data_IF_403216073378
#
_entry.id   IF_403216073378
#
_cell.length_a   1.000
_cell.length_b   1.000
_cell.length_c   1.000
_cell.angle_alpha   90.00
_cell.angle_beta   90.00
_cell.angle_gamma   90.00
#
_symmetry.space_group_name_H-M   'P 1'
#
loop_
_entity.id
_entity.type
_entity.pdbx_description
1 polymer ?
#
# COMPACT_ATOMS: atom_id res chain seq x y z
N UNK A 1 -0.24 -11.76 -9.28
CA UNK A 1 -0.16 -10.56 -9.07
C UNK A 1 -0.89 -9.87 -10.12
N UNK A 2 -0.81 -10.38 -11.37
CA UNK A 2 -1.57 -9.61 -12.25
C UNK A 2 -3.48 -9.42 -11.63
N UNK A 3 -3.48 -10.21 -10.90
CA UNK A 3 -5.06 -10.32 -10.78
C UNK A 3 -5.42 -9.18 -9.27
N UNK A 4 -4.78 -8.80 -9.18
CA UNK A 4 -5.06 -7.64 -8.23
C UNK A 4 -4.99 -6.19 -8.32
N UNK A 5 -4.37 -6.17 -9.73
CA UNK A 5 -4.74 -4.33 -10.32
C UNK A 5 -6.14 -4.00 -10.36
N UNK A 6 -6.71 -5.17 -10.98
CA UNK A 6 -7.85 -4.76 -11.56
C UNK A 6 -9.15 -4.37 -10.56
N UNK A 7 -9.25 -5.33 -9.29
CA UNK A 7 -10.37 -5.18 -8.56
C UNK A 7 -9.68 -3.76 -7.38
N UNK A 8 -8.13 -3.91 -7.30
CA UNK A 8 -8.00 -2.32 -6.54
C UNK A 8 -8.51 -1.08 -7.52
N UNK A 9 -8.25 -1.05 -8.48
CA UNK A 9 -9.32 0.15 -9.53
C UNK A 9 -10.83 0.07 -8.94
N UNK A 10 -11.24 -0.92 -9.30
CA UNK A 10 -13.00 -1.13 -8.85
C UNK A 10 -13.32 -1.10 -7.75
N UNK A 11 -12.06 -1.47 -6.81
CA UNK A 11 -12.61 -0.54 -5.20
C UNK A 11 -12.38 0.53 -4.87
N UNK A 12 -11.50 1.20 -6.00
CA UNK A 12 -11.58 3.24 -5.67
C UNK A 12 -12.64 3.36 -6.40
N UNK A 13 -12.61 3.41 -7.44
CA UNK A 13 -13.84 3.67 -8.55
C UNK A 13 -15.20 3.23 -7.79
N UNK A 14 -15.43 1.58 -7.08
CA UNK A 14 -17.04 2.20 -6.12
C UNK A 14 -16.74 2.51 -5.10
N UNK A 15 -15.99 2.72 -4.22
CA UNK A 15 -15.42 3.98 -3.31
C UNK A 15 -15.91 5.47 -3.13
N UNK A 16 -15.60 6.10 -4.34
CA UNK A 16 -15.69 7.52 -5.06
C UNK A 16 -17.49 7.17 -5.71
N UNK A 17 -17.81 5.88 -5.70
CA UNK A 17 -19.00 6.22 -6.24
C UNK A 17 -20.48 5.89 -4.97
N UNK A 18 -20.07 5.47 -3.71
CA UNK A 18 -20.20 5.30 -2.15
C UNK A 18 -20.86 7.12 -1.91
N UNK A 19 -20.17 7.88 -2.61
CA UNK A 19 -20.54 9.56 -1.65
C UNK A 19 -21.74 9.74 -2.38
N UNK A 20 -23.39 9.84 -1.94
CA UNK A 20 -24.25 10.58 -2.98
C UNK A 20 -23.70 11.83 -3.25
N UNK A 21 -24.01 11.83 -4.93
CA UNK A 21 -23.84 13.65 -5.01
C UNK A 21 -23.15 13.86 -5.57
N UNK A 22 -21.87 12.60 -6.16
CA UNK A 22 -20.61 13.12 -6.50
C UNK A 22 -20.38 12.42 -7.89
N UNK A 23 -21.44 11.99 -8.43
CA UNK A 23 -21.97 11.51 -9.73
C UNK A 23 -21.19 12.26 -10.62
N UNK A 24 -21.47 14.06 -11.07
CA UNK A 24 -21.12 14.62 -11.73
C UNK A 24 -19.84 15.12 -11.63
N UNK A 25 -19.54 15.30 -10.21
CA UNK A 25 -17.81 15.55 -10.27
C UNK A 25 -16.78 14.69 -10.87
N UNK A 26 -16.86 13.70 -10.76
CA UNK A 26 -16.44 12.08 -10.88
C UNK A 26 -16.03 12.15 -12.81
N UNK A 27 -17.42 12.26 -13.78
CA UNK A 27 -17.32 12.24 -14.86
C UNK A 27 -16.42 13.96 -15.28
N UNK A 28 -16.89 14.67 -15.02
CA UNK A 28 -15.78 16.10 -14.52
C UNK A 28 -14.62 16.13 -15.23
N UNK A 29 -13.88 15.26 -13.51
CA UNK A 29 -12.42 15.08 -13.36
C UNK A 29 -12.07 13.67 -14.74
N UNK A 30 -12.87 12.73 -14.76
CA UNK A 30 -12.42 11.72 -16.17
C UNK A 30 -12.46 12.18 -17.05
N UNK A 31 -13.58 13.42 -17.52
CA UNK A 31 -13.40 13.85 -19.20
C UNK A 31 -11.97 14.87 -19.18
N UNK A 32 -11.35 15.73 -17.97
CA UNK A 32 -10.51 16.24 -17.89
C UNK A 32 -9.25 15.62 -18.43
N UNK A 33 -9.05 13.95 -18.00
CA UNK A 33 -7.74 13.46 -17.80
C UNK A 33 -8.03 12.36 -18.84
N UNK A 34 -8.68 11.67 -19.35
CA UNK A 34 -8.73 10.86 -20.31
C UNK A 34 -8.69 11.33 -21.59
N UNK A 35 -8.29 10.59 -22.62
CA UNK A 35 -8.58 10.85 -24.44
C UNK A 35 -10.06 10.84 -24.46
N UNK A 36 -10.66 11.47 -25.53
CA UNK A 36 -12.79 11.28 -25.73
C UNK A 36 -12.43 9.84 -26.59
N UNK A 37 -11.62 8.84 -26.73
CA UNK A 37 -12.16 7.69 -27.27
C UNK A 37 -11.64 6.93 -25.71
N UNK A 38 -11.28 6.82 -24.38
CA UNK A 38 -11.01 6.61 -23.38
C UNK A 38 -12.34 6.70 -22.56
N UNK A 39 -12.74 7.81 -22.65
CA UNK A 39 -13.71 8.65 -21.62
C UNK A 39 -15.21 7.71 -21.85
N UNK A 40 -15.72 7.34 -23.12
CA UNK A 40 -16.64 6.82 -23.31
C UNK A 40 -16.47 5.49 -23.07
N UNK A 41 -15.64 4.36 -23.03
CA UNK A 41 -15.58 3.24 -22.24
C UNK A 41 -15.64 2.94 -20.72
N UNK A 42 -15.26 4.24 -20.26
CA UNK A 42 -14.86 4.48 -18.39
C UNK A 42 -16.34 4.76 -18.10
N UNK A 43 -16.88 5.71 -18.87
CA UNK A 43 -18.64 6.53 -18.44
C UNK A 43 -19.68 5.18 -18.62
N UNK A 44 -19.13 3.79 -19.83
CA UNK A 44 -20.30 2.62 -19.71
C UNK A 44 -20.08 1.90 -18.97
N UNK A 45 -18.29 1.87 -18.30
CA UNK A 45 -17.93 0.91 -16.88
C UNK A 45 -18.55 1.73 -15.53
N UNK A 46 -18.48 2.39 -15.76
CA UNK A 46 -18.56 3.00 -14.59
C UNK A 46 -20.38 3.44 -14.13
N UNK A 47 -21.04 3.76 -15.17
CA UNK A 47 -22.76 3.65 -15.13
C UNK A 47 -22.84 2.04 -15.78
N UNK A 48 -23.04 1.69 -15.85
CA UNK A 48 -22.85 -0.07 -15.32
C UNK A 48 -22.85 -0.32 -13.75
N UNK A 49 -21.36 -0.01 -13.28
CA UNK A 49 -21.62 -0.02 -11.66
C UNK A 49 -22.21 0.92 -11.50
N UNK A 50 -22.63 1.66 -11.50
CA UNK A 50 -23.71 2.66 -10.62
C UNK A 50 -24.97 1.98 -10.72
N UNK A 51 -25.35 1.52 -11.99
CA UNK A 51 -27.11 1.56 -12.40
C UNK A 51 -27.05 -0.35 -11.81
N UNK A 52 -25.83 -0.95 -11.84
CA UNK A 52 -26.21 -2.61 -11.93
C UNK A 52 -25.45 -3.08 -10.34
N UNK A 53 -24.82 -2.19 -9.63
CA UNK A 53 -24.11 -2.53 -8.67
C UNK A 53 -24.72 -3.47 -7.32
N UNK A 54 -25.55 -4.36 -7.79
CA UNK A 54 -26.24 -5.34 -6.69
C UNK A 54 -25.12 -5.15 -5.43
N UNK A 55 -25.34 -5.30 -4.24
CA UNK A 55 -24.55 -5.13 -3.12
C UNK A 55 -24.11 -6.78 -2.87
N UNK A 56 -24.03 -7.78 -3.37
CA UNK A 56 -23.64 -8.94 -3.62
C UNK A 56 -22.22 -9.09 -4.18
N UNK A 57 -22.11 -7.91 -5.80
CA UNK A 57 -20.64 -7.93 -6.62
C UNK A 57 -19.90 -7.27 -5.64
N UNK A 58 -20.59 -6.19 -5.01
CA UNK A 58 -19.45 -5.43 -4.38
C UNK A 58 -18.71 -6.21 -3.41
N UNK A 59 -19.68 -6.88 -2.56
CA UNK A 59 -19.50 -8.11 -1.48
C UNK A 59 -18.30 -9.24 -2.15
N UNK A 60 -18.70 -9.02 -3.29
CA UNK A 60 -17.80 -10.16 -3.76
C UNK A 60 -16.53 -9.73 -3.74
N UNK A 61 -16.45 -8.93 -4.37
CA UNK A 61 -15.06 -7.73 -5.17
C UNK A 61 -14.13 -7.59 -4.05
N UNK A 62 -14.80 -6.99 -3.15
CA UNK A 62 -14.16 -7.07 -1.72
C UNK A 62 -13.40 -8.36 -1.12
N UNK A 63 -14.25 -9.32 -1.10
CA UNK A 63 -13.88 -10.60 -0.66
C UNK A 63 -12.41 -11.66 -1.39
N UNK A 64 -12.69 -11.36 -2.84
CA UNK A 64 -11.57 -11.59 -3.75
C UNK A 64 -10.92 -10.56 -3.88
N UNK A 65 -10.69 -9.23 -3.84
CA UNK A 65 -9.66 -8.54 -3.39
C UNK A 65 -8.88 -8.48 -1.72
N UNK A 66 -9.45 -9.04 -0.83
CA UNK A 66 -9.00 -9.47 0.21
C UNK A 66 -7.98 -10.37 0.53
N UNK A 67 -8.32 -11.57 -0.24
CA UNK A 67 -8.11 -12.92 -0.55
C UNK A 67 -7.02 -12.78 -1.12
N UNK A 68 -7.04 -12.05 -2.66
CA UNK A 68 -5.91 -12.28 -3.21
C UNK A 68 -4.85 -11.03 -2.48
N UNK A 69 -4.83 -10.35 -1.66
CA UNK A 69 -4.31 -9.40 -1.55
C UNK A 69 -3.41 -10.24 0.24
N UNK A 70 -4.23 -11.16 0.80
CA UNK A 70 -3.61 -11.84 1.84
C UNK A 70 -2.51 -12.92 1.12
N UNK A 71 -2.97 -13.43 0.16
CA UNK A 71 -1.81 -14.50 -0.88
C UNK A 71 -1.02 -13.74 -0.63
N UNK A 72 -0.30 -12.25 -0.75
CA UNK A 72 0.69 -11.47 -1.34
C UNK A 72 1.46 -11.30 0.00
N UNK A 73 0.72 -10.94 0.82
CA UNK A 73 0.93 -11.00 2.63
C UNK A 73 1.66 -12.26 2.94
N UNK A 74 0.61 -13.45 2.64
CA UNK A 74 1.27 -14.63 2.91
C UNK A 74 2.65 -14.94 2.48
N UNK A 75 3.23 -15.04 1.48
CA UNK A 75 4.54 -14.98 0.52
C UNK A 75 5.52 -14.03 1.13
N UNK A 76 4.98 -13.39 1.51
CA UNK A 76 5.80 -12.10 1.91
C UNK A 76 6.59 -12.80 3.50
N UNK A 77 5.41 -12.84 4.31
CA UNK A 77 5.87 -14.08 5.39
C UNK A 77 6.69 -15.16 5.45
N UNK A 78 6.63 -15.89 4.29
CA UNK A 78 7.42 -17.22 4.03
C UNK A 78 8.72 -16.17 3.89
N UNK A 79 9.22 -15.54 2.90
CA UNK A 79 10.50 -14.67 2.69
C UNK A 79 10.93 -14.33 3.96
N UNK A 80 10.38 -13.90 4.34
CA UNK A 80 10.70 -13.13 6.11
C UNK A 80 10.81 -14.56 6.77
N UNK A 81 10.12 -15.20 6.99
CA UNK A 81 10.64 -16.52 8.09
C UNK A 81 12.00 -17.21 7.71
N UNK A 82 12.24 -17.07 6.11
CA UNK A 82 13.24 -17.70 5.55
C UNK A 82 14.89 -16.75 5.99
N UNK A 83 14.32 -14.93 5.90
CA UNK A 83 14.94 -14.05 6.60
C UNK A 83 15.93 -14.66 7.97
N UNK A 84 14.76 -14.65 8.60
CA UNK A 84 15.18 -14.86 10.39
C UNK A 84 15.58 -16.22 10.17
N UNK A 85 16.08 -16.82 9.54
CA UNK A 85 16.26 -18.43 9.74
C UNK A 85 15.58 -19.17 10.23
N UNK A 86 13.81 -18.83 10.34
CA UNK A 86 12.60 -19.38 11.65
C UNK A 86 12.17 -20.41 10.56
N UNK A 87 12.21 -21.83 10.72
CA UNK A 87 11.13 -22.75 10.74
C UNK A 87 9.19 -22.57 10.97
N UNK A 88 8.69 -22.51 9.98
CA UNK A 88 7.39 -21.76 10.22
C UNK A 88 6.70 -22.93 10.36
N UNK A 89 6.33 -23.62 11.95
CA UNK A 89 5.67 -24.08 12.87
C UNK A 89 4.27 -24.18 13.06
N UNK A 90 4.26 -23.12 12.62
CA UNK A 90 2.00 -22.99 12.69
C UNK A 90 1.61 -23.78 11.97
N UNK A 91 0.34 -23.89 12.12
CA UNK A 91 -0.83 -25.18 10.86
C UNK A 91 -1.04 -23.69 9.89
N UNK A 92 -1.19 -24.03 9.25
CA UNK A 92 -1.90 -23.47 7.93
C UNK A 92 -2.72 -22.63 8.20
N UNK A 93 -3.94 -22.68 8.82
CA UNK A 93 -4.96 -22.04 9.48
C UNK A 93 -4.22 -20.82 10.13
N UNK A 94 -3.41 -21.00 10.74
CA UNK A 94 -3.19 -19.85 11.97
C UNK A 94 -2.15 -18.98 11.03
N UNK A 95 -1.41 -19.62 9.83
CA UNK A 95 -0.57 -18.72 9.08
C UNK A 95 -1.41 -17.51 8.69
N UNK A 96 -2.72 -18.39 7.50
CA UNK A 96 -3.06 -18.07 6.90
C UNK A 96 -4.10 -16.55 7.74
N UNK A 97 -4.31 -16.62 8.80
CA UNK A 97 -5.37 -15.70 9.56
C UNK A 97 -4.34 -14.26 9.93
N UNK A 98 -3.24 -14.76 10.27
CA UNK A 98 -2.54 -13.99 10.75
C UNK A 98 -1.97 -12.86 9.28
N UNK A 99 -1.86 -14.02 8.07
CA UNK A 99 -1.55 -13.11 6.65
C UNK A 99 -2.62 -12.63 6.49
N UNK A 100 -3.84 -12.42 6.95
CA UNK A 100 -5.17 -11.80 6.72
C UNK A 100 -5.08 -10.69 7.39
N UNK A 101 -4.95 -10.78 9.08
CA UNK A 101 -5.02 -9.64 9.68
C UNK A 101 -3.97 -8.63 9.56
N UNK A 102 -2.78 -9.08 8.68
CA UNK A 102 -2.20 -7.88 8.45
C UNK A 102 -2.26 -7.37 7.18
N UNK A 103 -2.76 -7.63 6.46
CA UNK A 103 -3.62 -7.60 5.27
C UNK A 103 -4.65 -6.70 5.45
N UNK A 104 -5.67 -6.72 6.57
CA UNK A 104 -6.49 -5.72 6.57
C UNK A 104 -5.92 -4.69 7.51
N UNK A 105 -4.95 -4.80 8.62
CA UNK A 105 -3.87 -3.82 9.07
C UNK A 105 -3.37 -2.94 8.46
N UNK A 106 -2.70 -3.16 7.09
CA UNK A 106 -1.99 -2.47 5.97
C UNK A 106 -3.16 -1.59 5.07
N UNK A 107 -4.20 -2.67 5.21
CA UNK A 107 -5.39 -1.65 3.75
C UNK A 107 -6.04 -0.26 4.82
N UNK A 108 -6.24 -0.81 5.91
CA UNK A 108 -6.57 0.06 7.04
C UNK A 108 -5.62 1.89 7.31
N UNK A 109 -4.55 1.54 7.33
CA UNK A 109 -3.22 2.10 7.13
C UNK A 109 -3.53 3.16 5.86
N UNK A 110 -3.71 2.31 4.78
CA UNK A 110 -3.50 2.94 3.32
C UNK A 110 -4.76 3.79 3.20
N UNK A 111 -6.15 3.43 3.48
CA UNK A 111 -7.44 4.11 3.43
C UNK A 111 -7.41 4.87 4.44
N UNK A 112 -6.69 4.62 5.58
CA UNK A 112 -6.84 6.05 6.45
C UNK A 112 -5.90 7.37 6.05
N UNK A 113 -4.85 6.57 5.33
CA UNK A 113 -3.81 8.18 4.68
C UNK A 113 -4.40 8.48 3.95
N UNK A 114 -5.02 7.76 3.01
CA UNK A 114 -5.69 8.58 1.66
C UNK A 114 -7.01 9.38 2.22
N UNK A 115 -7.38 9.27 3.66
CA UNK A 115 -8.61 9.48 4.40
C UNK A 115 -8.51 10.92 4.54
N UNK A 116 -6.94 10.52 5.19
CA UNK A 116 -6.43 11.87 5.86
C UNK A 116 -6.24 13.08 5.37
N UNK A 117 -5.33 12.68 3.54
CA UNK A 117 -5.42 13.07 2.72
C UNK A 117 -6.40 14.12 2.40
N UNK A 118 -7.78 13.30 1.56
CA UNK A 118 -8.53 13.82 1.24
C UNK A 118 -9.12 14.77 2.40
N UNK A 119 -9.49 14.87 3.15
CA UNK A 119 -10.19 15.45 4.61
C UNK A 119 -8.89 16.47 5.41
N UNK A 120 -7.77 16.22 5.12
CA UNK A 120 -6.60 17.13 5.04
C UNK A 120 -6.97 18.51 4.17
N UNK A 121 -6.72 18.11 3.22
CA UNK A 121 -7.08 19.08 1.51
C UNK A 121 -8.60 19.85 2.33
N UNK A 122 -9.70 19.15 2.33
CA UNK A 122 -10.62 19.85 2.57
C UNK A 122 -10.47 20.69 3.73
N UNK A 123 -10.32 20.72 4.95
CA UNK A 123 -10.12 21.64 6.05
C UNK A 123 -9.27 22.59 5.48
N UNK A 124 -7.98 22.37 4.94
CA UNK A 124 -7.38 23.51 4.29
C UNK A 124 -8.35 24.40 3.62
N UNK A 125 -8.69 23.96 2.17
CA UNK A 125 -9.57 24.79 1.41
C UNK A 125 -10.67 25.58 2.45
N UNK A 126 -11.15 24.91 3.54
CA UNK A 126 -12.30 25.88 3.92
C UNK A 126 -11.69 26.95 4.57
N UNK A 127 -10.42 26.75 5.63
CA UNK A 127 -9.96 27.39 6.31
C UNK A 127 -9.15 28.50 5.37
N UNK A 128 -8.86 28.26 4.22
CA UNK A 128 -7.71 29.23 3.43
C UNK A 128 -9.03 30.31 3.28
N UNK A 129 -10.67 29.94 2.46
CA UNK A 129 -11.36 30.92 2.07
C UNK A 129 -12.11 31.70 3.27
N UNK A 130 -11.85 31.05 4.34
CA UNK A 130 -13.02 31.50 5.44
C UNK A 130 -11.97 32.67 6.04
N UNK A 131 -10.86 32.44 6.36
CA UNK A 131 -9.93 32.90 7.43
C UNK A 131 -8.98 33.72 6.89
N UNK A 132 -8.50 33.66 5.35
CA UNK A 132 -7.35 34.51 4.75
C UNK A 132 -5.82 33.98 5.24
N UNK A 133 -5.83 32.54 5.86
CA UNK A 133 -4.58 32.19 5.99
C UNK A 133 -3.35 32.45 5.62
N UNK A 134 -2.50 32.75 6.30
CA UNK A 134 -1.14 32.83 5.32
C UNK A 134 -0.54 31.56 4.38
N UNK A 135 0.59 31.39 3.96
CA UNK A 135 1.16 30.53 3.25
C UNK A 135 1.64 29.65 4.10
N UNK A 136 1.94 30.26 5.16
CA UNK A 136 2.68 29.69 6.69
C UNK A 136 1.72 28.51 7.19
N UNK A 137 0.58 28.05 6.84
CA UNK A 137 -0.25 27.77 7.59
C UNK A 137 -0.43 26.48 6.45
N UNK A 138 0.08 26.82 4.80
CA UNK A 138 0.30 25.57 3.83
C UNK A 138 1.11 24.76 3.97
N UNK A 139 2.34 25.39 4.28
CA UNK A 139 3.65 24.59 4.70
C UNK A 139 3.09 23.68 6.26
N UNK A 140 2.79 24.02 7.41
CA UNK A 140 2.68 23.34 7.94
C UNK A 140 1.77 22.04 8.15
N UNK A 141 0.60 21.99 7.33
CA UNK A 141 -0.49 21.08 6.68
C UNK A 141 0.14 20.28 5.86
N UNK A 142 1.27 20.50 4.82
CA UNK A 142 1.37 20.08 3.70
C UNK A 142 2.69 19.20 4.67
N UNK A 143 3.78 19.70 5.44
CA UNK A 143 4.69 18.79 6.64
C UNK A 143 3.71 18.10 7.76
N UNK A 144 2.99 18.09 8.12
CA UNK A 144 1.83 17.65 8.84
C UNK A 144 1.36 16.22 8.00
N UNK A 145 1.19 16.06 6.86
CA UNK A 145 0.78 15.22 6.15
C UNK A 145 2.11 14.40 5.95
N UNK A 146 3.31 14.80 5.41
CA UNK A 146 4.27 14.10 4.90
C UNK A 146 4.68 13.10 6.08
N UNK A 147 4.89 13.93 7.57
CA UNK A 147 4.98 13.48 9.04
C UNK A 147 3.98 11.84 8.94
N UNK A 148 2.94 12.45 8.88
CA UNK A 148 1.76 11.17 8.98
C UNK A 148 2.15 10.08 8.39
N UNK A 149 2.50 10.62 6.74
CA UNK A 149 2.27 9.19 5.64
C UNK A 149 3.70 8.56 5.91
N UNK A 150 4.84 9.17 6.36
CA UNK A 150 5.94 8.67 7.12
C UNK A 150 5.52 7.78 8.00
N UNK A 151 4.14 7.91 9.34
CA UNK A 151 4.86 7.51 10.32
C UNK A 151 3.86 5.73 10.13
N UNK A 152 2.58 6.24 8.95
CA UNK A 152 1.72 4.95 8.67
C UNK A 152 2.49 3.75 8.03
N UNK A 153 3.82 4.54 7.05
CA UNK A 153 4.63 3.69 6.34
C UNK A 153 5.79 2.65 6.85
N UNK A 154 6.23 3.82 8.44
CA UNK A 154 6.59 2.85 9.21
C UNK A 154 6.08 1.82 10.24
N UNK A 155 4.72 2.10 10.36
CA UNK A 155 4.01 1.18 10.77
C UNK A 155 3.68 -0.15 10.08
N UNK A 156 3.39 0.52 8.91
CA UNK A 156 3.01 -0.78 8.13
C UNK A 156 4.56 -1.26 7.79
N UNK A 157 5.55 -1.27 7.20
CA UNK A 157 6.60 -2.54 8.01
C UNK A 157 7.20 -2.79 9.11
N UNK A 158 7.28 -2.35 10.33
CA UNK A 158 6.90 -2.60 11.83
C UNK A 158 6.44 -3.59 11.71
N UNK A 159 5.04 -3.51 10.99
CA UNK A 159 3.69 -5.14 11.64
C UNK A 159 4.18 -5.78 10.58
N UNK A 160 4.68 -5.52 8.88
CA UNK A 160 5.14 -6.76 8.58
C UNK A 160 6.23 -7.76 9.50
N UNK A 161 7.37 -6.83 9.97
CA UNK A 161 8.88 -7.14 10.66
C UNK A 161 8.23 -7.71 11.90
N UNK A 162 7.41 -7.36 12.76
CA UNK A 162 7.27 -8.05 14.05
C UNK A 162 5.86 -9.14 14.35
N UNK A 163 4.91 -9.05 13.19
CA UNK A 163 4.06 -9.52 13.53
C UNK A 163 4.11 -10.97 12.61
N UNK A 164 4.07 -10.97 11.50
CA UNK A 164 5.02 -11.23 10.07
C UNK A 164 5.99 -12.71 10.62
N UNK A 165 6.81 -12.79 10.49
CA UNK A 165 7.52 -13.75 11.24
C UNK A 165 6.99 -14.70 12.29
N UNK A 166 7.56 -15.88 12.07
CA UNK A 166 7.06 -16.94 13.18
C UNK A 166 8.08 -17.09 14.47
N UNK A 167 8.50 -15.67 14.76
CA UNK A 167 9.95 -15.29 15.72
C UNK A 167 8.74 -14.97 17.10
N UNK A 168 9.12 -15.30 18.53
CA UNK A 168 8.46 -14.37 19.59
C UNK A 168 9.82 -13.08 19.48
N UNK A 169 9.64 -12.19 19.29
CA UNK A 169 10.78 -10.70 19.08
C UNK A 169 10.32 -10.42 20.55
N UNK A 170 11.17 -9.63 21.38
CA UNK A 170 11.23 -8.47 22.36
C UNK A 170 10.15 -7.56 21.47
N UNK A 171 9.30 -6.84 22.14
CA UNK A 171 8.42 -5.83 21.48
C UNK A 171 9.21 -4.60 21.40
N UNK A 172 9.98 -4.27 20.59
CA UNK A 172 10.69 -2.53 20.49
C UNK A 172 9.72 -2.00 19.33
N UNK A 173 9.61 -1.05 19.83
CA UNK A 173 8.79 -0.10 18.78
C UNK A 173 9.78 0.62 17.72
N UNK A 174 10.85 0.25 18.15
CA UNK A 174 12.13 1.02 17.15
C UNK A 174 12.74 -0.22 16.42
N UNK A 175 12.91 -0.43 15.75
CA UNK A 175 13.85 -1.47 15.32
C UNK A 175 14.57 -1.04 14.15
N UNK A 176 16.25 -0.99 13.85
CA UNK A 176 17.34 -0.65 13.16
C UNK A 176 16.90 -1.12 12.15
N UNK A 177 16.29 -2.24 11.79
CA UNK A 177 16.06 -3.03 10.19
C UNK A 177 14.95 -2.31 9.93
N UNK A 178 13.51 -1.95 11.21
CA UNK A 178 12.20 -1.43 10.60
C UNK A 178 13.10 0.07 9.77
N UNK A 179 14.00 0.81 10.75
CA UNK A 179 14.24 2.31 10.29
C UNK A 179 15.31 2.36 8.64
N UNK A 180 16.24 1.43 8.62
CA UNK A 180 16.70 0.97 7.60
C UNK A 180 15.97 0.37 6.43
N UNK A 181 15.10 -0.35 6.42
CA UNK A 181 13.76 -0.23 5.69
C UNK A 181 12.75 0.69 5.37
N UNK A 182 12.46 1.20 5.98
CA UNK A 182 11.45 2.92 5.68
C UNK A 182 12.93 3.47 4.74
N UNK A 183 14.03 3.96 5.34
CA UNK A 183 14.98 5.01 4.36
C UNK A 183 15.25 4.41 3.49
N UNK A 184 15.73 2.98 3.28
CA UNK A 184 15.36 2.25 1.69
C UNK A 184 14.57 2.20 1.03
N UNK A 185 13.14 2.08 1.63
CA UNK A 185 12.46 2.48 0.48
C UNK A 185 11.74 4.14 0.31
N UNK A 186 12.31 4.69 0.58
CA UNK A 186 12.06 6.09 0.29
C UNK A 186 13.09 6.43 -0.96
N UNK A 187 14.23 5.93 -0.57
CA UNK A 187 15.45 6.34 -1.33
C UNK A 187 15.24 5.33 -2.54
N UNK A 188 14.35 4.22 -2.84
CA UNK A 188 14.25 3.70 -3.65
C UNK A 188 13.30 4.07 -4.68
N UNK A 189 12.11 4.59 -3.93
CA UNK A 189 10.95 5.16 -4.53
C UNK A 189 10.97 6.02 -5.16
N UNK A 190 12.36 7.14 -4.67
CA UNK A 190 12.43 8.20 -5.50
C UNK A 190 13.74 8.06 -6.77
N UNK A 191 14.39 7.17 -6.85
CA UNK A 191 15.33 6.47 -7.87
C UNK A 191 14.47 6.02 -8.51
N UNK A 192 13.68 4.82 -8.46
CA UNK A 192 12.75 4.64 -9.12
C UNK A 192 11.56 5.54 -10.31
N UNK A 193 11.28 6.39 -9.19
CA UNK A 193 10.51 7.86 -9.97
C UNK A 193 11.08 8.46 -11.09
N UNK A 194 12.84 8.57 -10.77
CA UNK A 194 13.76 9.22 -11.71
C UNK A 194 13.46 7.91 -12.95
N UNK A 195 13.95 6.80 -12.72
CA UNK A 195 14.26 5.90 -13.80
C UNK A 195 13.12 6.00 -14.70
N UNK A 196 11.99 5.84 -14.27
CA UNK A 196 10.69 5.95 -14.87
C UNK A 196 10.61 7.04 -16.00
N UNK A 197 11.22 8.71 -15.45
CA UNK A 197 11.31 9.42 -16.25
C UNK A 197 11.99 9.93 -17.18
N UNK A 198 13.36 8.86 -17.25
CA UNK A 198 14.20 8.85 -17.87
C UNK A 198 14.43 7.66 -19.13
N UNK A 199 13.67 6.49 -18.42
CA UNK A 199 13.27 5.83 -19.64
C UNK A 199 12.32 6.05 -20.64
N UNK A 200 13.43 6.03 -21.82
CA UNK A 200 12.75 5.77 -23.56
C UNK A 200 11.38 5.12 -23.12
N UNK A 201 10.36 5.64 -23.81
CA UNK A 201 9.19 5.16 -24.37
C UNK A 201 9.00 3.87 -24.16
N UNK A 202 9.03 3.01 -23.52
CA UNK A 202 8.68 1.85 -22.87
C UNK A 202 6.85 1.81 -23.45
N UNK A 203 6.15 2.62 -22.76
CA UNK A 203 4.62 2.51 -23.10
C UNK A 203 4.36 2.34 -24.49
N UNK A 204 5.18 2.63 -25.63
CA UNK A 204 5.38 3.47 -26.88
C UNK A 204 4.91 1.49 -27.25
N UNK A 205 5.53 0.04 -27.09
CA UNK A 205 6.30 -0.79 -27.61
C UNK A 205 4.97 -1.85 -27.01
N UNK A 206 5.08 -2.03 -25.32
CA UNK A 206 4.87 -2.53 -24.64
C UNK A 206 3.62 -2.56 -23.98
N UNK A 207 2.63 -1.18 -24.00
CA UNK A 207 1.32 -0.89 -23.58
C UNK A 207 1.32 -1.19 -22.21
N UNK A 208 -0.05 -1.53 -21.95
CA UNK A 208 -0.11 -1.93 -20.57
C UNK A 208 0.38 -3.19 -19.68
N UNK A 209 1.52 -3.48 -20.94
CA UNK A 209 2.44 -5.11 -20.02
C UNK A 209 3.41 -4.41 -19.33
N UNK A 210 4.06 -3.33 -19.74
CA UNK A 210 5.21 -2.63 -19.06
C UNK A 210 4.57 -2.38 -18.10
N UNK A 211 3.68 -1.90 -17.95
CA UNK A 211 3.28 -1.19 -16.66
C UNK A 211 3.36 -2.12 -15.17
N UNK A 212 2.71 -3.83 -15.80
CA UNK A 212 2.69 -4.70 -15.01
C UNK A 212 4.28 -5.22 -14.67
N UNK A 213 5.27 -4.98 -15.43
CA UNK A 213 6.36 -5.68 -15.48
C UNK A 213 7.01 -4.75 -14.53
N UNK A 214 7.23 -3.45 -14.29
CA UNK A 214 7.33 -2.11 -13.86
C UNK A 214 7.10 -2.54 -11.97
N UNK A 215 5.95 -2.64 -12.09
CA UNK A 215 5.11 -2.62 -10.91
C UNK A 215 5.42 -3.86 -10.40
N UNK A 216 6.12 -5.11 -10.52
CA UNK A 216 6.34 -6.28 -10.59
C UNK A 216 7.49 -6.30 -10.20
N UNK A 217 8.92 -5.51 -10.69
CA UNK A 217 9.99 -5.13 -10.37
C UNK A 217 9.78 -4.29 -9.39
N UNK A 218 8.88 -3.47 -8.91
CA UNK A 218 9.14 -2.40 -7.73
C UNK A 218 8.98 -3.24 -6.62
N UNK A 219 7.71 -4.20 -6.83
CA UNK A 219 7.16 -5.06 -5.78
C UNK A 219 8.68 -6.22 -5.44
N UNK A 220 9.28 -6.35 -6.12
CA UNK A 220 10.71 -7.42 -6.37
C UNK A 220 11.22 -6.56 -5.10
N UNK A 221 11.59 -5.54 -5.72
CA UNK A 221 12.65 -4.65 -4.88
C UNK A 221 11.92 -4.38 -3.44
N UNK A 222 11.31 -3.69 -3.00
CA UNK A 222 10.31 -3.32 -2.10
C UNK A 222 10.45 -4.61 -1.17
N UNK A 223 10.82 -6.01 -1.86
CA UNK A 223 10.42 -6.97 -0.71
C UNK A 223 11.92 -7.23 -0.61
N UNK A 224 12.79 -7.25 -1.37
CA UNK A 224 14.62 -7.60 -0.66
C UNK A 224 14.74 -6.13 -0.53
N UNK A 225 14.32 -5.07 0.14
CA UNK A 225 14.65 -3.91 1.26
C UNK A 225 14.21 -4.19 2.37
N UNK A 226 12.77 -4.81 2.38
CA UNK A 226 11.82 -6.00 3.95
C UNK A 226 13.13 -6.81 4.21
N UNK A 227 13.50 -7.82 3.23
CA UNK A 227 14.44 -9.26 3.32
C UNK A 227 15.57 -8.53 4.30
N UNK A 228 16.66 -7.58 3.58
CA UNK A 228 17.69 -6.76 4.38
C UNK A 228 17.17 -5.92 5.47
N UNK A 229 15.80 -5.55 5.74
CA UNK A 229 15.87 -5.33 7.24
C UNK A 229 15.57 -6.30 8.27
N UNK A 230 15.09 -7.34 7.52
CA UNK A 230 14.97 -8.30 8.59
C UNK A 230 15.92 -8.68 8.93
N UNK A 231 17.19 -8.73 7.90
CA UNK A 231 18.60 -9.89 8.62
C UNK A 231 19.36 -8.85 9.40
N UNK A 232 19.04 -7.35 9.65
CA UNK A 232 19.86 -6.80 10.08
C UNK A 232 18.86 -6.32 11.31
N UNK A 233 17.88 -6.66 11.62
CA UNK A 233 17.10 -6.76 12.38
C UNK A 233 17.51 -8.20 13.15
N UNK A 234 17.50 -9.02 12.86
CA UNK A 234 17.57 -10.57 13.31
C UNK A 234 19.59 -10.47 14.14
N UNK A 235 20.28 -10.00 13.26
CA UNK A 235 21.55 -9.35 13.74
C UNK A 235 21.90 -8.60 14.91
N UNK A 236 21.05 -7.82 14.97
CA UNK A 236 20.69 -7.36 16.58
C UNK A 236 20.42 -7.37 17.14
N UNK A 237 19.34 -8.71 17.02
CA UNK A 237 18.97 -9.53 18.34
C UNK A 237 20.09 -10.51 18.42
N UNK A 238 20.51 -11.46 17.46
CA UNK A 238 22.02 -11.76 18.17
C UNK A 238 23.10 -11.30 18.97
N UNK A 239 23.16 -9.85 18.34
CA UNK A 239 24.32 -9.62 19.35
C UNK A 239 23.87 -8.81 20.48
N UNK A 240 22.59 -8.58 20.72
CA UNK A 240 22.07 -8.45 21.99
C UNK A 240 21.87 -9.51 23.16
N UNK A 241 21.97 -11.14 22.73
CA UNK A 241 21.62 -12.20 23.44
C UNK A 241 20.38 -12.35 23.49
N UNK A 242 19.60 -11.42 22.69
CA UNK A 242 17.94 -11.91 22.67
C UNK A 242 17.25 -12.82 21.99
N UNK A 243 17.82 -13.31 21.03
CA UNK A 243 17.62 -14.74 20.64
C UNK A 243 17.14 -15.85 21.63
N UNK A 244 15.66 -16.79 21.93
CA UNK A 244 15.47 -17.79 22.49
C UNK A 244 16.28 -18.71 21.80
N UNK A 245 17.31 -19.62 22.19
CA UNK A 245 17.98 -20.34 21.84
C UNK A 245 17.31 -21.34 20.87
N UNK A 246 18.04 -21.55 18.87
CA UNK A 246 16.79 -22.32 18.47
C UNK A 246 17.76 -23.72 19.04
N UNK A 247 16.69 -24.47 19.56
CA UNK A 247 16.85 -26.05 19.98
C UNK A 247 17.32 -26.65 18.26
N UNK A 248 18.48 -27.09 18.24
CA UNK A 248 18.65 -27.70 17.19
C UNK A 248 17.91 -28.95 16.67
#
# INVERSE_FOLDING_TARGET
MTMAFFPLLICVITGLALIPGTDGFLFGYLDKVLPPEASGVVHDWVSTIFRHGSGGLLSFSLLFTLWSASTGVASLIEVLNVAYEVDEKRPFWKRRLVALALTVGLALLVLGGAGLFVFGSFILDFLTDSLHFSETFHVLITATHYIVWLGMLFLGIFGLHYFGPNLQQRWRFFTPGTVVSVAAVLIFSYLFSLYLQFAPSYSAVYGGLGAIVVFMLWLYLISLILLIGAEINDEVAKANGERPGSHR
#
